data_IF_487396782048
#
_entry.id   IF_487396782048
#
_cell.length_a   1.000
_cell.length_b   1.000
_cell.length_c   1.000
_cell.angle_alpha   90.00
_cell.angle_beta   90.00
_cell.angle_gamma   90.00
#
_symmetry.space_group_name_H-M   'P 1'
#
loop_
_entity.id
_entity.type
_entity.pdbx_description
1 polymer ?
#
# COMPACT_ATOMS: atom_id res chain seq x y z
N UNK A 1 -6.64 20.84 -4.56
CA UNK A 1 -7.00 20.38 -3.59
C UNK A 1 -6.37 20.10 -2.65
N UNK A 2 -6.53 19.44 -1.44
CA UNK A 2 -5.85 18.86 0.03
C UNK A 2 -4.89 17.73 -0.75
N UNK A 3 -5.06 17.29 -1.07
CA UNK A 3 -4.07 15.85 -1.89
C UNK A 3 -3.05 16.32 -2.63
N UNK A 4 -3.05 17.79 -3.41
CA UNK A 4 -1.17 17.66 -4.38
C UNK A 4 -0.53 18.26 -3.09
N UNK A 5 0.59 17.67 -3.31
CA UNK A 5 1.68 18.29 -2.99
C UNK A 5 2.78 18.47 -3.69
N UNK A 6 3.66 19.97 -3.28
CA UNK A 6 4.77 19.93 -3.68
C UNK A 6 6.31 19.20 -3.04
N UNK A 7 6.98 18.38 -3.91
CA UNK A 7 7.75 17.35 -3.17
C UNK A 7 9.21 17.48 -3.66
N UNK A 8 10.44 17.47 -3.31
CA UNK A 8 11.65 17.17 -3.94
C UNK A 8 11.78 16.36 -4.93
N UNK A 9 12.40 16.64 -5.84
CA UNK A 9 12.43 15.33 -6.99
C UNK A 9 13.90 14.61 -6.78
N UNK A 10 13.51 13.09 -6.21
CA UNK A 10 14.66 12.12 -5.97
C UNK A 10 15.22 11.37 -6.96
N UNK A 11 16.59 11.51 -6.98
CA UNK A 11 17.60 11.47 -7.94
C UNK A 11 18.16 9.99 -7.71
N UNK A 12 18.03 9.38 -6.57
CA UNK A 12 18.35 7.93 -5.83
C UNK A 12 19.17 8.04 -4.66
N UNK A 13 20.32 7.19 -4.63
CA UNK A 13 21.45 6.97 -3.67
C UNK A 13 22.87 7.33 -4.56
N UNK A 14 23.32 8.42 -4.04
CA UNK A 14 24.45 9.05 -4.76
C UNK A 14 25.80 7.98 -4.32
N UNK A 15 26.32 7.92 -5.77
CA UNK A 15 27.48 6.81 -5.84
C UNK A 15 28.52 6.88 -4.91
N UNK A 16 28.98 8.51 -4.63
CA UNK A 16 30.25 8.34 -4.15
C UNK A 16 30.12 8.96 -2.48
N UNK A 17 28.96 9.72 -2.26
CA UNK A 17 28.87 10.07 -0.76
C UNK A 17 27.85 8.57 -0.36
N UNK A 18 27.32 7.81 -0.68
CA UNK A 18 26.45 6.88 -0.24
C UNK A 18 25.05 7.20 0.38
N UNK A 19 24.69 8.56 0.13
CA UNK A 19 23.53 9.09 0.66
C UNK A 19 22.78 9.72 -0.26
N UNK A 20 21.16 9.51 0.26
CA UNK A 20 20.07 10.23 -0.50
C UNK A 20 20.50 11.39 -1.09
N UNK A 21 19.94 11.58 -2.12
CA UNK A 21 20.11 12.72 -2.93
C UNK A 21 19.29 13.25 -3.80
N UNK A 22 18.24 14.22 -3.64
CA UNK A 22 17.54 15.37 -4.57
C UNK A 22 17.69 16.40 -5.55
N UNK A 23 17.22 17.01 -6.32
CA UNK A 23 17.49 17.82 -7.49
C UNK A 23 17.59 18.95 -7.22
N UNK A 24 19.11 19.19 -7.02
CA UNK A 24 18.84 21.13 -6.97
C UNK A 24 18.48 21.81 -8.30
N UNK A 25 17.50 22.44 -8.22
CA UNK A 25 16.96 22.74 -9.95
C UNK A 25 17.20 23.70 -9.61
N UNK A 26 17.68 24.70 -9.30
CA UNK A 26 18.10 26.44 -9.19
C UNK A 26 19.71 26.17 -9.70
N UNK A 27 20.35 25.41 -9.74
CA UNK A 27 21.51 25.33 -9.59
C UNK A 27 22.58 26.02 -8.60
N UNK A 28 21.86 26.15 -7.04
CA UNK A 28 22.83 27.40 -6.28
C UNK A 28 23.54 27.08 -5.45
N UNK A 29 23.54 24.99 -5.55
CA UNK A 29 24.13 24.48 -4.64
C UNK A 29 24.03 24.25 -3.08
N UNK A 30 22.51 24.90 -2.69
CA UNK A 30 21.43 24.32 -1.46
C UNK A 30 19.96 23.97 -1.73
N UNK A 31 19.85 22.75 -1.24
CA UNK A 31 18.44 22.43 -1.09
C UNK A 31 18.03 23.17 -0.21
N UNK A 32 16.90 23.59 -0.85
CA UNK A 32 15.51 24.74 -0.30
C UNK A 32 14.54 23.92 -0.41
N UNK A 33 13.86 24.94 0.06
CA UNK A 33 11.77 25.13 -0.32
C UNK A 33 11.72 25.29 -1.99
N UNK A 34 12.66 25.64 -2.56
CA UNK A 34 12.29 26.22 -4.18
C UNK A 34 12.31 24.97 -4.97
N UNK A 35 13.39 24.55 -4.33
CA UNK A 35 13.83 23.26 -5.09
C UNK A 35 12.45 22.21 -5.10
N UNK A 36 11.55 22.20 -4.64
CA UNK A 36 10.47 21.43 -4.34
C UNK A 36 9.60 21.46 -5.77
N UNK A 37 9.67 20.97 -6.74
CA UNK A 37 9.13 21.83 -8.13
C UNK A 37 8.09 20.41 -8.25
N UNK A 38 8.56 19.44 -7.96
CA UNK A 38 7.59 17.85 -8.28
C UNK A 38 6.22 17.74 -7.68
N UNK A 39 5.28 17.33 -8.54
CA UNK A 39 3.78 17.42 -7.84
C UNK A 39 3.26 15.93 -8.01
N UNK A 40 2.69 15.27 -6.73
CA UNK A 40 2.25 14.54 -5.94
C UNK A 40 0.71 15.11 -5.95
N UNK A 41 0.12 13.91 -6.38
CA UNK A 41 -1.32 13.99 -6.16
C UNK A 41 -1.29 12.28 -5.61
N UNK A 42 -1.57 12.47 -4.19
CA UNK A 42 -1.88 11.72 -3.14
C UNK A 42 -3.27 11.15 -3.17
N UNK A 43 -4.07 11.51 -3.41
CA UNK A 43 -5.98 11.74 -3.86
C UNK A 43 -6.02 10.36 -4.16
N UNK A 44 -7.61 9.88 -4.14
CA UNK A 44 -7.76 8.77 -5.10
C UNK A 44 -8.34 9.68 -6.35
N UNK A 45 -7.49 8.84 -7.75
CA UNK A 45 -7.68 9.94 -9.23
C UNK A 45 -9.39 9.01 -9.18
N UNK A 46 -9.92 7.72 -9.11
CA UNK A 46 -10.70 7.01 -9.46
C UNK A 46 -11.00 5.47 -9.01
N UNK A 47 -12.11 5.72 -8.80
CA UNK A 47 -12.38 4.26 -8.31
C UNK A 47 -13.97 4.06 -8.69
N UNK A 48 -14.06 2.12 -8.42
CA UNK A 48 -15.74 2.00 -8.83
C UNK A 48 -15.51 0.40 -8.35
N UNK A 49 -16.96 -0.49 -8.96
CA UNK A 49 -16.77 -1.51 -7.91
C UNK A 49 -17.69 -2.33 -8.88
N UNK A 50 -17.39 -3.73 -9.40
CA UNK A 50 -18.38 -4.42 -10.05
C UNK A 50 -19.01 -5.42 -9.05
N UNK A 51 -20.37 -5.39 -8.52
CA UNK A 51 -20.97 -6.01 -8.11
C UNK A 51 -21.95 -6.91 -8.87
N UNK A 52 -21.63 -8.39 -9.04
CA UNK A 52 -22.49 -9.44 -9.29
C UNK A 52 -23.12 -10.42 -8.56
N UNK A 53 -24.54 -10.95 -9.07
CA UNK A 53 -24.75 -12.26 -8.26
C UNK A 53 -25.26 -13.16 -9.77
N UNK A 54 -24.89 -14.63 -9.64
CA UNK A 54 -25.36 -15.73 -10.24
C UNK A 54 -25.89 -16.67 -9.71
N UNK A 55 -26.84 -17.22 -10.13
CA UNK A 55 -27.89 -18.13 -9.68
C UNK A 55 -27.88 -18.93 -10.63
N UNK A 56 -27.51 -20.18 -10.00
CA UNK A 56 -27.48 -21.31 -11.03
C UNK A 56 -28.11 -22.99 -10.34
N UNK A 57 -29.56 -23.00 -10.56
CA UNK A 57 -29.89 -24.19 -9.88
C UNK A 57 -30.50 -23.73 -8.21
N UNK A 58 -30.02 -24.52 -7.49
CA UNK A 58 -29.78 -24.24 -5.78
C UNK A 58 -28.80 -23.34 -5.66
N UNK A 59 -27.85 -22.98 -5.82
CA UNK A 59 -26.24 -22.12 -5.99
C UNK A 59 -26.87 -20.52 -5.79
N UNK A 60 -26.33 -19.92 -5.59
CA UNK A 60 -26.38 -18.20 -5.60
C UNK A 60 -24.82 -17.68 -5.44
N UNK A 61 -24.08 -17.27 -5.79
CA UNK A 61 -22.89 -16.76 -5.69
C UNK A 61 -23.12 -15.04 -6.21
N UNK A 62 -23.14 -14.44 -4.86
CA UNK A 62 -23.02 -12.88 -4.75
C UNK A 62 -21.25 -12.58 -4.69
N UNK A 63 -20.65 -11.93 -5.17
CA UNK A 63 -19.42 -11.34 -5.26
C UNK A 63 -19.34 -9.37 -5.52
N UNK A 64 -18.15 -8.92 -4.82
CA UNK A 64 -18.01 -7.65 -5.21
C UNK A 64 -16.58 -7.43 -5.06
N UNK A 65 -16.31 -7.15 -6.16
CA UNK A 65 -14.64 -6.33 -6.73
C UNK A 65 -15.10 -4.64 -6.51
N UNK A 66 -13.47 -4.58 -6.32
CA UNK A 66 -13.49 -3.04 -6.20
C UNK A 66 -12.62 -2.95 -7.12
N UNK A 67 -12.14 -1.62 -7.57
CA UNK A 67 -10.41 -1.13 -7.93
C UNK A 67 -10.66 0.58 -6.98
N UNK A 68 -9.37 0.61 -7.55
CA UNK A 68 -9.10 2.19 -7.02
C UNK A 68 -7.97 2.34 -7.42
N UNK A 69 -7.61 4.04 -8.24
CA UNK A 69 -6.50 4.61 -8.54
C UNK A 69 -6.20 5.53 -7.72
N UNK A 70 -4.68 5.05 -7.30
CA UNK A 70 -4.03 6.29 -6.27
C UNK A 70 -2.77 6.15 -6.08
N UNK A 71 -2.17 6.84 -5.58
CA UNK A 71 -0.68 7.34 -5.07
C UNK A 71 -0.90 6.79 -3.55
N UNK A 72 -0.02 6.61 -2.96
CA UNK A 72 0.64 6.79 -1.01
C UNK A 72 1.73 6.52 -1.10
N UNK A 73 2.47 7.77 -0.08
CA UNK A 73 3.44 7.27 0.87
C UNK A 73 3.89 5.77 0.96
N UNK A 74 5.05 5.34 0.15
CA UNK A 74 5.29 3.91 1.01
C UNK A 74 6.19 3.76 2.11
N UNK A 75 6.15 2.60 3.14
CA UNK A 75 6.78 2.36 4.41
C UNK A 75 7.70 2.99 4.87
N UNK A 76 8.69 3.41 3.20
CA UNK A 76 9.77 4.40 3.65
C UNK A 76 9.58 5.47 4.36
N UNK A 77 8.72 6.18 4.02
CA UNK A 77 8.42 7.71 4.57
C UNK A 77 8.45 7.12 6.35
N UNK A 78 7.63 6.34 6.77
CA UNK A 78 7.56 5.50 8.33
C UNK A 78 8.61 5.48 8.87
N UNK A 79 9.73 5.14 8.04
CA UNK A 79 11.01 4.35 8.52
C UNK A 79 11.72 5.06 9.70
N UNK A 80 12.72 5.10 10.45
CA UNK A 80 13.47 5.83 10.75
C UNK A 80 15.03 5.55 9.86
N UNK A 81 16.35 6.25 9.95
CA UNK A 81 16.81 6.40 9.28
C UNK A 81 18.09 5.22 9.74
N UNK A 82 18.33 4.34 8.82
CA UNK A 82 19.27 3.53 8.71
C UNK A 82 20.63 3.21 9.77
N UNK A 83 21.02 2.36 10.41
CA UNK A 83 21.82 2.27 11.78
C UNK A 83 21.33 2.74 12.82
N UNK A 84 20.06 3.60 13.24
CA UNK A 84 19.88 4.13 14.57
C UNK A 84 19.07 2.86 15.51
N UNK A 85 18.98 2.90 16.49
CA UNK A 85 18.38 2.00 17.56
C UNK A 85 16.67 1.56 17.26
N UNK A 86 16.28 1.22 15.63
CA UNK A 86 15.45 1.00 16.00
C UNK A 86 14.83 -0.22 14.83
N UNK A 87 14.17 -0.80 14.70
CA UNK A 87 13.60 -1.99 13.53
C UNK A 87 13.65 -1.43 12.18
N UNK A 88 14.40 -1.75 11.36
CA UNK A 88 14.28 -1.71 9.77
C UNK A 88 13.77 -2.75 9.37
N UNK A 89 13.00 -2.43 8.12
CA UNK A 89 12.28 -3.57 7.34
C UNK A 89 13.25 -4.28 6.25
N UNK A 90 13.36 -5.90 6.49
CA UNK A 90 14.41 -6.48 5.41
C UNK A 90 14.70 -6.17 4.51
N UNK A 91 13.74 -5.48 3.91
CA UNK A 91 14.04 -4.69 2.33
C UNK A 91 15.39 -3.89 2.22
N UNK A 92 15.54 -3.11 3.81
CA UNK A 92 16.59 -1.87 4.31
C UNK A 92 17.92 -2.57 4.26
N UNK A 93 18.16 -4.00 3.88
CA UNK A 93 19.67 -4.87 3.59
C UNK A 93 20.09 -4.74 2.30
N UNK A 94 19.26 -3.94 1.46
CA UNK A 94 19.91 -3.20 0.35
C UNK A 94 20.10 -1.86 0.56
N UNK A 95 21.26 -1.76 1.10
CA UNK A 95 22.02 -0.39 1.54
C UNK A 95 23.38 -0.13 1.07
N UNK A 96 23.99 1.05 0.59
CA UNK A 96 24.98 1.53 0.14
C UNK A 96 25.91 1.00 0.79
N UNK A 97 26.95 0.46 0.34
CA UNK A 97 28.54 -0.33 0.55
C UNK A 97 29.27 -0.26 -0.39
N UNK A 98 30.68 -0.63 -0.40
CA UNK A 98 31.53 -0.17 -1.57
C UNK A 98 31.23 -1.88 -2.40
N UNK A 99 31.12 -2.67 -1.71
CA UNK A 99 30.44 -3.55 -2.31
C UNK A 99 28.60 -3.61 -3.01
N UNK A 100 28.51 -2.74 -2.90
CA UNK A 100 26.71 -2.22 -3.37
C UNK A 100 26.29 -0.44 -3.26
N UNK A 101 27.00 -0.12 -4.56
CA UNK A 101 26.97 1.11 -4.87
C UNK A 101 25.82 1.74 -5.73
N UNK A 102 25.11 0.27 -6.42
CA UNK A 102 23.52 0.43 -6.62
C UNK A 102 22.48 0.54 -5.67
N UNK A 103 22.61 0.82 -4.44
CA UNK A 103 22.03 0.50 -3.37
C UNK A 103 20.44 0.99 -3.38
N UNK A 104 19.33 0.50 -3.26
CA UNK A 104 17.82 1.35 -2.40
C UNK A 104 18.03 2.66 -1.87
N UNK A 105 18.74 2.17 -0.78
CA UNK A 105 19.04 2.39 0.76
C UNK A 105 20.18 3.47 1.18
N UNK A 106 20.42 4.71 1.27
CA UNK A 106 21.48 5.22 1.81
C UNK A 106 22.48 4.05 2.68
N UNK A 107 23.56 4.48 3.26
CA UNK A 107 24.78 4.19 4.11
C UNK A 107 23.97 4.43 5.55
N UNK A 108 24.01 2.82 5.97
CA UNK A 108 23.52 3.02 7.69
C UNK A 108 24.33 4.02 8.59
N UNK A 109 24.23 4.98 9.48
CA UNK A 109 24.89 5.80 10.12
C UNK A 109 24.38 5.59 11.94
N UNK A 110 25.14 6.01 12.61
CA UNK A 110 24.59 5.57 13.93
C UNK A 110 23.92 7.32 14.59
N UNK A 111 22.99 8.25 13.28
CA UNK A 111 22.58 9.38 13.75
C UNK A 111 23.42 10.51 14.17
N UNK A 112 24.83 10.38 14.12
CA UNK A 112 25.44 11.31 14.55
C UNK A 112 25.86 12.17 12.92
N UNK A 113 25.64 10.96 12.11
CA UNK A 113 26.38 12.07 11.03
C UNK A 113 25.24 13.04 10.18
N UNK A 114 25.43 14.18 10.44
CA UNK A 114 24.51 15.50 10.27
C UNK A 114 23.80 15.54 8.53
N UNK A 115 25.09 15.29 7.80
CA UNK A 115 24.59 14.77 6.03
C UNK A 115 23.94 14.43 5.89
N UNK A 116 23.69 12.86 6.48
CA UNK A 116 23.10 11.56 6.57
C UNK A 116 21.94 11.70 6.86
N UNK A 117 21.50 12.74 8.25
CA UNK A 117 20.35 13.02 8.32
C UNK A 117 19.32 14.00 7.65
N UNK A 118 20.32 15.19 7.46
CA UNK A 118 19.70 16.12 6.20
C UNK A 118 19.45 15.15 4.90
N UNK A 119 20.00 14.18 4.30
CA UNK A 119 19.74 13.39 3.30
C UNK A 119 18.48 12.73 3.54
N UNK A 120 18.08 11.87 4.56
CA UNK A 120 17.29 11.45 5.11
C UNK A 120 15.88 12.29 5.16
N UNK A 121 16.23 13.25 5.52
CA UNK A 121 14.66 14.04 5.69
C UNK A 121 14.92 14.77 4.27
N UNK A 122 14.87 14.83 3.32
CA UNK A 122 15.30 15.29 2.10
C UNK A 122 14.58 14.19 1.29
N UNK A 123 14.93 13.30 1.63
CA UNK A 123 14.67 11.93 0.78
C UNK A 123 13.03 11.76 1.22
N UNK A 124 12.35 11.86 2.70
CA UNK A 124 10.79 11.92 3.46
C UNK A 124 9.99 12.98 2.95
N UNK A 125 11.09 14.30 2.02
CA UNK A 125 10.23 15.17 1.45
C UNK A 125 9.69 15.53 0.06
N UNK A 126 10.87 13.93 -0.41
CA UNK A 126 11.05 13.79 -2.08
C UNK A 126 9.71 12.82 -2.55
N UNK A 127 9.66 12.83 -3.77
CA UNK A 127 9.26 11.43 -4.30
C UNK A 127 9.38 10.36 -4.07
N UNK A 128 10.69 10.40 -3.67
CA UNK A 128 10.89 8.96 -3.76
C UNK A 128 10.13 8.02 -2.74
N UNK A 129 9.80 8.63 -1.63
CA UNK A 129 8.80 7.88 -1.12
C UNK A 129 6.99 7.99 -1.38
N UNK A 130 6.75 7.95 -2.55
CA UNK A 130 5.32 7.94 -2.92
C UNK A 130 5.81 6.84 -3.78
N UNK A 131 4.46 6.27 -3.83
CA UNK A 131 4.65 5.11 -5.00
C UNK A 131 2.88 4.86 -5.66
N UNK A 132 2.86 4.52 -6.76
CA UNK A 132 1.21 3.35 -7.16
C UNK A 132 0.81 2.74 -5.87
N UNK A 133 -0.74 3.07 -5.53
CA UNK A 133 -0.91 2.41 -4.59
C UNK A 133 -2.07 2.11 -5.00
N UNK A 134 -2.46 2.01 -6.51
CA UNK A 134 -3.53 1.31 -7.43
C UNK A 134 -3.85 -0.32 -6.37
N UNK A 135 -5.33 -0.67 -6.25
CA UNK A 135 -5.74 -1.97 -6.32
C UNK A 135 -6.35 -2.43 -6.61
N UNK A 136 -6.92 -3.91 -6.97
CA UNK A 136 -8.12 -3.99 -7.16
C UNK A 136 -8.24 -5.21 -5.81
N UNK A 137 -9.32 -5.15 -5.26
CA UNK A 137 -10.05 -5.74 -4.12
C UNK A 137 -11.02 -7.10 -4.64
N UNK A 138 -10.92 -7.81 -3.91
CA UNK A 138 -12.55 -8.69 -3.65
C UNK A 138 -13.11 -8.35 -1.86
N UNK A 139 -13.73 -7.28 -1.86
CA UNK A 139 -14.25 -7.16 -1.27
C UNK A 139 -15.22 -8.05 -0.57
N UNK A 140 -16.11 -8.62 -1.21
CA UNK A 140 -16.92 -9.31 -0.34
C UNK A 140 -17.21 -10.93 -1.48
N UNK A 141 -17.54 -11.71 -0.79
CA UNK A 141 -17.78 -12.98 -1.53
C UNK A 141 -18.71 -14.15 -0.78
N UNK A 142 -20.08 -14.29 -1.29
CA UNK A 142 -21.21 -15.08 -0.72
C UNK A 142 -21.62 -16.27 -1.79
N UNK A 143 -21.64 -17.13 -0.79
CA UNK A 143 -22.31 -18.63 -2.16
C UNK A 143 -23.14 -19.30 -0.73
N UNK A 144 -24.07 -19.39 -1.50
CA UNK A 144 -25.50 -19.89 -0.83
C UNK A 144 -26.14 -21.18 -1.38
N UNK A 145 -26.40 -22.57 -0.62
CA UNK A 145 -26.70 -23.43 -1.49
C UNK A 145 -27.95 -23.63 -0.85
N UNK A 146 -29.30 -23.21 -1.24
CA UNK A 146 -30.68 -23.78 -0.98
C UNK A 146 -30.70 -25.67 -0.71
N UNK A 147 -31.06 -25.64 0.34
CA UNK A 147 -31.71 -27.36 0.30
C UNK A 147 -32.77 -27.74 0.12
N UNK A 148 -32.51 -28.89 -1.12
CA UNK A 148 -34.47 -29.48 -1.06
C UNK A 148 -35.02 -29.18 -0.67
N UNK A 149 -35.96 -29.14 -0.44
CA UNK A 149 -37.57 -29.11 0.09
C UNK A 149 -38.01 -30.50 0.89
N UNK A 150 -37.53 -31.38 -0.24
CA UNK A 150 -37.88 -32.57 -0.41
C UNK A 150 -37.14 -33.49 1.26
N UNK A 151 -36.55 -32.53 1.91
CA UNK A 151 -35.30 -32.71 3.44
C UNK A 151 -36.37 -32.47 4.74
N UNK A 152 -36.98 -31.83 4.15
CA UNK A 152 -37.48 -30.34 5.14
C UNK A 152 -39.34 -29.92 4.79
N UNK A 153 -40.40 -30.85 4.96
CA UNK A 153 -41.50 -30.85 4.43
C UNK A 153 -42.14 -29.25 5.19
N UNK A 154 -42.50 -27.88 4.23
CA UNK A 154 -42.86 -26.42 4.63
C UNK A 154 -41.45 -26.11 4.83
N UNK A 155 -40.30 -26.33 4.86
CA UNK A 155 -39.05 -25.37 5.68
C UNK A 155 -38.61 -25.26 4.15
N UNK A 156 -38.25 -23.73 4.26
CA UNK A 156 -36.71 -23.40 3.41
C UNK A 156 -35.67 -23.65 4.32
N UNK A 157 -34.42 -24.40 3.68
CA UNK A 157 -33.34 -24.32 4.36
C UNK A 157 -32.11 -23.81 3.51
N UNK A 158 -30.91 -22.99 4.09
CA UNK A 158 -29.82 -22.68 2.88
C UNK A 158 -29.03 -22.33 3.88
N UNK A 159 -27.82 -23.07 3.09
CA UNK A 159 -26.22 -22.85 3.83
C UNK A 159 -25.48 -21.95 3.14
N UNK A 160 -24.68 -20.92 3.84
CA UNK A 160 -23.51 -20.10 3.03
C UNK A 160 -22.35 -20.02 3.67
N UNK A 161 -21.63 -20.08 2.94
CA UNK A 161 -20.16 -19.13 3.09
C UNK A 161 -20.01 -17.68 3.04
N UNK A 162 -19.67 -16.82 3.93
CA UNK A 162 -19.46 -15.66 3.37
C UNK A 162 -17.83 -14.85 3.41
N UNK A 163 -17.36 -14.27 2.47
CA UNK A 163 -16.09 -13.69 2.93
C UNK A 163 -15.74 -12.47 2.81
N UNK A 164 -15.24 -11.54 3.71
CA UNK A 164 -14.75 -10.18 3.05
C UNK A 164 -12.98 -10.34 2.76
N UNK A 165 -12.88 -8.94 2.15
CA UNK A 165 -11.53 -8.74 1.99
C UNK A 165 -10.45 -9.98 1.28
N UNK A 166 -10.92 -10.59 0.52
CA UNK A 166 -10.37 -12.07 0.19
C UNK A 166 -9.06 -11.79 -0.30
N UNK A 167 -9.13 -11.15 -1.59
CA UNK A 167 -7.91 -11.19 -2.36
C UNK A 167 -7.60 -9.25 -2.38
N UNK A 168 -6.62 -9.31 -2.56
CA UNK A 168 -6.10 -7.82 -2.90
C UNK A 168 -4.92 -8.14 -4.02
N UNK A 169 -5.20 -7.47 -5.51
CA UNK A 169 -3.87 -7.40 -6.51
C UNK A 169 -3.78 -5.89 -6.38
N UNK A 170 -2.34 -5.79 -6.31
CA UNK A 170 -1.74 -4.70 -6.11
C UNK A 170 -0.10 -4.65 -6.61
N UNK A 171 0.62 -3.70 -7.06
CA UNK A 171 2.21 -3.37 -6.69
C UNK A 171 2.86 -2.43 -5.82
N UNK A 172 1.55 -2.08 -4.87
CA UNK A 172 2.38 -1.35 -3.62
C UNK A 172 2.66 -2.42 -2.73
N UNK A 173 4.02 -2.34 -2.19
CA UNK A 173 5.06 -2.67 -1.68
C UNK A 173 4.86 -3.14 0.18
N UNK A 174 3.58 -1.99 0.62
CA UNK A 174 3.78 -2.01 1.69
C UNK A 174 2.82 -3.16 2.15
N UNK A 175 2.26 -3.07 3.46
CA UNK A 175 1.57 -4.09 3.96
C UNK A 175 0.19 -4.11 3.28
N UNK A 176 -0.98 -2.89 2.84
CA UNK A 176 -1.86 -2.68 2.29
C UNK A 176 -2.11 -1.62 1.84
N UNK A 177 -2.57 -1.49 0.31
CA UNK A 177 -2.59 0.06 -0.36
C UNK A 177 -3.29 1.37 0.22
N UNK A 178 -4.53 0.71 1.21
CA UNK A 178 -5.33 1.91 1.82
C UNK A 178 -5.20 2.01 2.83
N UNK A 179 -4.30 1.22 3.44
CA UNK A 179 -3.53 1.45 4.93
C UNK A 179 -2.57 2.22 4.63
N UNK A 180 -2.61 3.46 5.92
CA UNK A 180 -1.57 4.38 5.54
C UNK A 180 -0.35 3.95 6.85
N UNK A 181 0.55 4.03 6.69
CA UNK A 181 1.72 3.32 7.53
C UNK A 181 1.91 2.17 8.15
N UNK A 182 1.91 2.46 9.47
CA UNK A 182 1.89 1.18 10.52
C UNK A 182 0.62 0.71 10.57
N UNK A 183 -0.44 1.36 10.34
CA UNK A 183 -2.06 0.38 10.32
C UNK A 183 -2.38 -0.71 9.94
N UNK A 184 -2.77 -1.55 10.57
CA UNK A 184 -3.27 -3.07 10.49
C UNK A 184 -4.18 -2.86 9.04
N UNK A 185 -3.51 -3.69 8.00
CA UNK A 185 -4.71 -4.17 6.56
C UNK A 185 -5.84 -4.31 7.12
N UNK A 186 -6.76 -4.29 6.27
CA UNK A 186 -8.15 -4.67 6.45
C UNK A 186 -8.26 -6.68 6.62
N UNK A 187 -8.83 -6.65 7.92
CA UNK A 187 -9.09 -8.49 8.05
C UNK A 187 -9.83 -8.78 7.10
N UNK A 188 -9.09 -9.94 6.78
CA UNK A 188 -9.67 -11.01 5.91
C UNK A 188 -11.06 -11.76 7.24
N UNK A 189 -12.27 -12.10 6.31
CA UNK A 189 -12.72 -12.86 7.35
C UNK A 189 -14.18 -13.64 6.67
N UNK A 190 -13.93 -14.52 7.64
CA UNK A 190 -14.74 -15.72 6.78
C UNK A 190 -16.20 -15.99 8.07
N UNK A 191 -16.97 -16.24 7.49
CA UNK A 191 -18.30 -16.49 8.35
C UNK A 191 -19.18 -18.07 7.36
N UNK A 192 -19.74 -18.88 8.09
CA UNK A 192 -20.64 -20.16 7.67
C UNK A 192 -21.92 -19.78 8.55
N UNK A 193 -22.84 -19.81 8.04
CA UNK A 193 -24.32 -20.30 8.69
C UNK A 193 -25.33 -20.96 7.44
N UNK A 194 -26.06 -21.24 8.43
CA UNK A 194 -27.34 -21.68 7.88
C UNK A 194 -28.76 -20.77 8.12
N UNK A 195 -29.53 -20.82 7.11
CA UNK A 195 -31.09 -20.12 7.57
C UNK A 195 -31.85 -20.92 7.25
N UNK A 196 -32.78 -20.91 8.03
CA UNK A 196 -34.26 -22.20 8.05
C UNK A 196 -35.47 -20.73 8.39
N UNK A 197 -36.19 -20.77 7.49
CA UNK A 197 -37.35 -20.58 7.55
C UNK A 197 -38.89 -21.39 7.29
N UNK A 198 -39.52 -20.89 8.21
CA UNK A 198 -40.60 -22.19 8.87
C UNK A 198 -41.81 -21.04 8.10
#
# INVERSE_FOLDING_TARGET
PITIKKVYNYLGVNQSTGLYEVEDVNNDGEITIEDKTAIENLGVQYYGGINNSIQYKNWNIDFLWQFVKQKNYTPDYYNNLLGIASNSPKRAMDYFSENNPNATYQKPTMGLNYEAQEAFWLYKESNGVISDASYIRLKSLQINYRLDNQLFKNTQASIYIQGHNLITITKFWGNDPESIGTLLPPLRTWALGFNINF
#
